data_IF_583590121112
#
_entry.id   IF_583590121112
#
_cell.length_a   1.000
_cell.length_b   1.000
_cell.length_c   1.000
_cell.angle_alpha   90.00
_cell.angle_beta   90.00
_cell.angle_gamma   90.00
#
_symmetry.space_group_name_H-M   'P 1'
#
loop_
_entity.id
_entity.type
_entity.pdbx_description
1 polymer ?
2 non-polymer ?
3 non-polymer ?
4 non-polymer ?
5 water ?
#
# COMPACT_ATOMS: atom_id res chain seq x y z
N UNK A 39 20.07 -4.87 14.03
CA UNK A 39 19.78 -6.30 14.40
C UNK A 39 18.76 -6.88 13.39
N UNK A 40 17.55 -7.31 13.82
CA UNK A 40 16.41 -7.74 12.95
C UNK A 40 15.68 -6.50 12.44
N UNK A 41 15.43 -6.41 11.14
CA UNK A 41 14.77 -5.22 10.53
C UNK A 41 13.28 -5.25 10.91
N UNK A 42 12.77 -4.16 11.47
CA UNK A 42 11.30 -3.99 11.70
C UNK A 42 10.65 -3.64 10.35
N UNK A 43 9.54 -4.31 10.06
CA UNK A 43 8.77 -4.08 8.81
C UNK A 43 7.46 -3.40 9.16
N UNK A 44 7.26 -2.20 8.62
CA UNK A 44 6.07 -1.39 8.93
C UNK A 44 5.42 -1.06 7.60
N UNK A 45 4.15 -1.37 7.42
CA UNK A 45 3.48 -0.94 6.17
C UNK A 45 2.74 0.38 6.44
N UNK A 46 2.78 1.25 5.48
CA UNK A 46 2.02 2.54 5.43
C UNK A 46 0.79 2.26 4.54
N UNK A 47 -0.42 2.37 5.11
CA UNK A 47 -1.68 2.03 4.39
C UNK A 47 -2.53 3.28 4.32
N UNK A 48 -3.40 3.34 3.32
CA UNK A 48 -4.33 4.48 3.21
C UNK A 48 -4.91 4.59 1.83
N UNK A 49 -5.96 5.40 1.72
CA UNK A 49 -6.69 5.55 0.44
C UNK A 49 -5.79 6.22 -0.58
N UNK A 50 -6.22 6.17 -1.84
CA UNK A 50 -5.57 6.91 -2.94
C UNK A 50 -5.40 8.37 -2.56
N UNK A 51 -4.17 8.90 -2.72
CA UNK A 51 -3.78 10.31 -2.50
C UNK A 51 -4.00 10.70 -1.03
N UNK A 52 -4.07 9.76 -0.08
CA UNK A 52 -4.11 10.15 1.35
C UNK A 52 -2.81 10.91 1.72
N UNK A 53 -1.67 10.64 1.06
CA UNK A 53 -0.36 11.25 1.40
C UNK A 53 0.70 10.24 1.83
N UNK A 54 0.61 8.99 1.36
CA UNK A 54 1.58 7.94 1.75
C UNK A 54 2.95 8.22 1.17
N UNK A 55 3.03 8.52 -0.13
CA UNK A 55 4.33 8.75 -0.83
C UNK A 55 4.99 9.96 -0.14
N UNK A 56 4.19 10.98 0.11
CA UNK A 56 4.63 12.22 0.80
C UNK A 56 5.20 11.86 2.17
N UNK A 57 4.49 11.06 2.94
CA UNK A 57 4.87 10.73 4.34
C UNK A 57 6.15 9.88 4.31
N UNK A 58 6.16 8.87 3.45
CA UNK A 58 7.33 7.94 3.35
C UNK A 58 8.57 8.76 2.95
N UNK A 59 8.44 9.72 2.05
CA UNK A 59 9.62 10.51 1.59
C UNK A 59 10.09 11.41 2.75
N UNK A 60 9.17 11.87 3.59
CA UNK A 60 9.54 12.60 4.84
C UNK A 60 10.33 11.64 5.76
N UNK A 61 9.78 10.46 6.05
CA UNK A 61 10.39 9.53 7.00
C UNK A 61 11.81 9.19 6.54
N UNK A 62 12.02 8.88 5.26
CA UNK A 62 13.32 8.31 4.80
C UNK A 62 14.47 9.27 5.17
N UNK A 63 14.21 10.56 5.11
CA UNK A 63 15.24 11.60 5.35
C UNK A 63 15.59 11.75 6.84
N UNK A 64 14.82 11.18 7.76
CA UNK A 64 14.95 11.59 9.19
C UNK A 64 15.94 10.71 9.93
N UNK A 65 16.32 9.56 9.40
CA UNK A 65 17.17 8.59 10.13
C UNK A 65 17.91 7.75 9.11
N UNK A 66 19.20 7.56 9.31
CA UNK A 66 19.99 6.58 8.51
C UNK A 66 19.52 5.14 8.82
N UNK A 67 18.80 4.93 9.90
CA UNK A 67 18.27 3.59 10.28
C UNK A 67 16.89 3.36 9.62
N UNK A 68 16.38 4.35 8.89
CA UNK A 68 15.03 4.21 8.24
C UNK A 68 15.17 4.16 6.72
N UNK A 69 14.57 3.15 6.10
CA UNK A 69 14.56 3.03 4.65
C UNK A 69 13.09 2.82 4.23
N UNK A 70 12.80 3.06 2.96
CA UNK A 70 11.41 2.94 2.41
C UNK A 70 11.42 2.04 1.18
N UNK A 71 10.32 1.33 0.94
CA UNK A 71 10.09 0.54 -0.31
C UNK A 71 8.89 1.17 -0.96
N UNK A 72 9.07 2.11 -1.89
CA UNK A 72 7.98 2.67 -2.67
C UNK A 72 7.21 1.59 -3.43
N UNK A 73 5.94 1.87 -3.61
CA UNK A 73 4.97 0.95 -4.26
C UNK A 73 5.29 0.91 -5.76
N UNK A 74 5.46 -0.29 -6.32
CA UNK A 74 5.67 -0.41 -7.77
C UNK A 74 4.59 0.30 -8.60
N UNK A 75 3.32 0.16 -8.29
CA UNK A 75 2.26 0.82 -9.10
C UNK A 75 2.51 2.34 -9.09
N UNK A 76 2.89 2.90 -7.95
CA UNK A 76 3.15 4.36 -7.82
C UNK A 76 4.27 4.73 -8.81
N UNK A 77 5.32 3.92 -8.90
CA UNK A 77 6.46 4.18 -9.81
C UNK A 77 6.05 4.00 -11.27
N UNK A 78 5.12 3.08 -11.60
CA UNK A 78 4.57 2.94 -12.98
C UNK A 78 3.82 4.22 -13.34
N UNK A 79 3.22 4.91 -12.35
CA UNK A 79 2.58 6.25 -12.50
C UNK A 79 3.61 7.34 -12.20
N UNK A 90 15.84 3.74 -20.56
CA UNK A 90 15.99 4.10 -19.12
C UNK A 90 14.91 3.42 -18.29
N UNK A 91 13.67 3.39 -18.80
CA UNK A 91 12.53 2.61 -18.25
C UNK A 91 12.92 1.13 -18.17
N UNK A 92 12.78 0.51 -16.99
CA UNK A 92 13.01 -0.95 -16.80
C UNK A 92 11.90 -1.74 -17.52
N UNK A 93 12.15 -3.03 -17.71
CA UNK A 93 11.16 -3.96 -18.31
C UNK A 93 9.88 -3.87 -17.45
N UNK A 94 10.03 -3.80 -16.12
CA UNK A 94 8.84 -3.78 -15.24
C UNK A 94 8.10 -2.45 -15.45
N UNK A 95 8.78 -1.32 -15.62
CA UNK A 95 8.09 -0.01 -15.78
C UNK A 95 7.34 0.02 -17.10
N UNK A 96 7.94 -0.53 -18.16
CA UNK A 96 7.31 -0.59 -19.51
C UNK A 96 6.07 -1.46 -19.45
N UNK A 97 6.17 -2.68 -18.88
CA UNK A 97 5.02 -3.58 -18.68
C UNK A 97 3.96 -2.87 -17.85
N UNK A 98 4.36 -2.25 -16.72
CA UNK A 98 3.40 -1.65 -15.79
C UNK A 98 2.69 -0.45 -16.37
N UNK A 99 3.40 0.39 -17.13
CA UNK A 99 2.74 1.52 -17.83
C UNK A 99 1.71 1.04 -18.86
N UNK A 100 2.05 0.00 -19.63
CA UNK A 100 1.11 -0.62 -20.61
C UNK A 100 -0.07 -1.18 -19.84
N UNK A 101 0.18 -1.96 -18.79
CA UNK A 101 -0.98 -2.56 -18.07
C UNK A 101 -1.92 -1.51 -17.45
N UNK A 102 -1.39 -0.46 -16.83
CA UNK A 102 -2.22 0.62 -16.25
C UNK A 102 -3.08 1.28 -17.32
N UNK A 103 -2.48 1.62 -18.44
CA UNK A 103 -3.17 2.23 -19.59
C UNK A 103 -4.32 1.32 -20.07
N UNK A 104 -4.08 0.03 -20.26
CA UNK A 104 -5.10 -0.92 -20.73
C UNK A 104 -6.20 -1.04 -19.67
N UNK A 105 -5.82 -0.95 -18.39
CA UNK A 105 -6.79 -1.08 -17.26
C UNK A 105 -7.81 0.04 -17.32
N UNK A 106 -7.35 1.27 -17.56
CA UNK A 106 -8.23 2.47 -17.67
C UNK A 106 -9.21 2.23 -18.82
N UNK A 107 -8.76 1.59 -19.89
CA UNK A 107 -9.56 1.30 -21.11
C UNK A 107 -10.55 0.15 -20.88
N UNK A 108 -10.10 -0.97 -20.31
CA UNK A 108 -10.99 -2.13 -20.17
C UNK A 108 -10.62 -2.88 -18.88
N UNK A 109 -11.04 -2.40 -17.70
CA UNK A 109 -10.75 -3.10 -16.45
C UNK A 109 -11.21 -4.57 -16.38
N UNK A 110 -12.34 -4.97 -16.99
CA UNK A 110 -12.82 -6.36 -16.93
C UNK A 110 -11.92 -7.26 -17.80
N UNK A 111 -11.02 -6.74 -18.62
CA UNK A 111 -10.09 -7.59 -19.41
C UNK A 111 -8.76 -7.73 -18.66
N UNK A 112 -8.33 -6.69 -17.94
CA UNK A 112 -6.92 -6.52 -17.50
C UNK A 112 -6.77 -6.63 -15.98
N UNK A 113 -7.83 -6.67 -15.17
CA UNK A 113 -7.75 -6.64 -13.68
C UNK A 113 -6.87 -7.80 -13.15
N UNK A 114 -7.07 -9.02 -13.63
CA UNK A 114 -6.31 -10.19 -13.12
C UNK A 114 -4.82 -10.05 -13.46
N UNK A 115 -4.50 -9.69 -14.71
CA UNK A 115 -3.12 -9.51 -15.16
C UNK A 115 -2.50 -8.39 -14.31
N UNK A 116 -3.16 -7.24 -14.23
CA UNK A 116 -2.62 -6.11 -13.42
C UNK A 116 -2.36 -6.50 -11.97
N UNK A 117 -3.34 -7.09 -11.30
CA UNK A 117 -3.23 -7.39 -9.86
C UNK A 117 -2.08 -8.39 -9.67
N UNK A 118 -1.97 -9.44 -10.47
CA UNK A 118 -0.88 -10.43 -10.33
C UNK A 118 0.48 -9.70 -10.51
N UNK A 119 0.65 -8.89 -11.55
CA UNK A 119 1.95 -8.22 -11.79
C UNK A 119 2.28 -7.22 -10.68
N UNK A 120 1.29 -6.46 -10.24
CA UNK A 120 1.53 -5.46 -9.15
C UNK A 120 2.01 -6.16 -7.89
N UNK A 121 1.37 -7.26 -7.53
CA UNK A 121 1.70 -8.00 -6.29
C UNK A 121 3.09 -8.65 -6.44
N UNK A 122 3.37 -9.35 -7.54
CA UNK A 122 4.72 -9.89 -7.84
C UNK A 122 5.77 -8.79 -7.69
N UNK A 123 5.55 -7.65 -8.30
CA UNK A 123 6.53 -6.54 -8.36
C UNK A 123 6.77 -6.07 -6.94
N UNK A 124 5.72 -6.03 -6.14
CA UNK A 124 5.85 -5.57 -4.74
C UNK A 124 6.70 -6.56 -3.94
N UNK A 125 6.40 -7.85 -4.06
CA UNK A 125 7.12 -8.87 -3.25
C UNK A 125 8.60 -8.79 -3.63
N UNK A 126 8.88 -8.73 -4.93
CA UNK A 126 10.27 -8.68 -5.43
C UNK A 126 10.97 -7.47 -4.82
N UNK A 127 10.34 -6.29 -4.84
CA UNK A 127 10.93 -5.01 -4.38
C UNK A 127 11.12 -5.06 -2.87
N UNK A 128 10.12 -5.52 -2.13
CA UNK A 128 10.24 -5.64 -0.64
C UNK A 128 11.37 -6.62 -0.29
N UNK A 129 11.43 -7.77 -0.95
CA UNK A 129 12.48 -8.77 -0.59
C UNK A 129 13.86 -8.20 -0.89
N UNK A 130 14.00 -7.45 -1.98
CA UNK A 130 15.30 -6.88 -2.42
C UNK A 130 15.79 -5.91 -1.35
N UNK A 131 14.90 -5.04 -0.86
CA UNK A 131 15.27 -4.12 0.24
C UNK A 131 15.60 -4.90 1.52
N UNK A 132 14.84 -5.92 1.88
CA UNK A 132 15.02 -6.68 3.12
C UNK A 132 16.39 -7.34 3.12
N UNK A 133 16.83 -7.80 1.95
CA UNK A 133 18.13 -8.52 1.75
C UNK A 133 19.27 -7.55 1.46
N UNK A 134 18.97 -6.32 1.06
CA UNK A 134 19.97 -5.39 0.50
C UNK A 134 20.38 -4.36 1.53
N UNK A 135 19.43 -3.84 2.32
CA UNK A 135 19.62 -2.55 3.07
C UNK A 135 19.75 -2.78 4.58
N UNK A 136 20.17 -1.72 5.30
CA UNK A 136 20.12 -1.61 6.78
C UNK A 136 20.98 -2.68 7.47
N UNK A 137 22.02 -3.19 6.81
CA UNK A 137 22.86 -4.26 7.43
C UNK A 137 23.69 -3.67 8.57
N UNK A 138 24.10 -2.41 8.50
CA UNK A 138 24.86 -1.78 9.63
C UNK A 138 23.99 -0.74 10.35
N UNK A 139 22.72 -1.04 10.64
CA UNK A 139 21.83 -0.14 11.40
C UNK A 139 21.75 -0.63 12.85
N UNK A 140 21.64 0.30 13.80
CA UNK A 140 21.41 -0.06 15.22
C UNK A 140 19.93 -0.39 15.42
N UNK A 141 18.99 0.44 14.95
CA UNK A 141 17.53 0.14 15.08
C UNK A 141 16.86 0.23 13.70
N UNK A 142 17.13 -0.75 12.83
CA UNK A 142 16.63 -0.69 11.45
C UNK A 142 15.10 -0.83 11.34
N UNK A 143 14.55 0.06 10.52
CA UNK A 143 13.11 0.06 10.15
C UNK A 143 13.01 0.25 8.64
N UNK A 144 12.22 -0.62 8.02
CA UNK A 144 11.83 -0.58 6.61
C UNK A 144 10.32 -0.30 6.52
N UNK A 145 9.99 0.86 5.99
CA UNK A 145 8.61 1.34 5.73
C UNK A 145 8.26 0.88 4.32
N UNK A 146 7.25 0.04 4.24
CA UNK A 146 6.64 -0.40 2.96
C UNK A 146 5.52 0.59 2.60
N UNK A 147 5.56 1.18 1.41
CA UNK A 147 4.36 1.89 0.88
C UNK A 147 3.35 0.80 0.47
N UNK A 148 2.34 0.56 1.30
CA UNK A 148 1.31 -0.48 1.16
C UNK A 148 1.94 -1.87 1.22
N UNK A 149 1.12 -2.91 1.11
CA UNK A 149 1.54 -4.28 1.43
C UNK A 149 0.83 -5.23 0.46
N UNK A 150 1.22 -6.49 0.50
CA UNK A 150 0.54 -7.59 -0.25
C UNK A 150 -0.89 -7.73 0.27
N UNK A 151 -1.18 -7.30 1.52
CA UNK A 151 -2.55 -7.33 2.08
C UNK A 151 -3.43 -6.25 1.45
N UNK A 152 -2.92 -5.06 1.17
CA UNK A 152 -3.74 -4.01 0.52
C UNK A 152 -3.94 -4.43 -0.94
N UNK A 153 -2.94 -5.07 -1.53
CA UNK A 153 -3.12 -5.57 -2.91
C UNK A 153 -4.38 -6.45 -2.99
N UNK A 154 -4.52 -7.40 -2.07
CA UNK A 154 -5.57 -8.41 -2.17
C UNK A 154 -6.88 -7.84 -1.57
N UNK A 155 -6.83 -7.33 -0.34
CA UNK A 155 -8.05 -7.04 0.47
C UNK A 155 -8.64 -5.66 0.19
N UNK A 156 -7.90 -4.77 -0.43
CA UNK A 156 -8.41 -3.46 -0.89
C UNK A 156 -8.65 -3.55 -2.40
N UNK A 157 -7.59 -3.66 -3.19
CA UNK A 157 -7.69 -3.38 -4.63
C UNK A 157 -8.28 -4.59 -5.40
N UNK A 158 -7.69 -5.77 -5.25
CA UNK A 158 -8.14 -6.92 -6.06
C UNK A 158 -9.59 -7.24 -5.62
N UNK A 159 -9.85 -7.25 -4.32
CA UNK A 159 -11.20 -7.51 -3.75
C UNK A 159 -12.19 -6.53 -4.38
N UNK A 160 -11.87 -5.24 -4.40
CA UNK A 160 -12.76 -4.21 -5.00
C UNK A 160 -13.02 -4.54 -6.48
N UNK A 161 -11.98 -4.94 -7.24
CA UNK A 161 -12.14 -5.22 -8.69
C UNK A 161 -13.08 -6.43 -8.85
N UNK A 162 -12.95 -7.46 -8.04
CA UNK A 162 -13.87 -8.63 -8.06
C UNK A 162 -15.30 -8.17 -7.74
N UNK A 163 -15.44 -7.33 -6.72
CA UNK A 163 -16.77 -6.79 -6.32
C UNK A 163 -17.39 -5.98 -7.44
N UNK A 164 -16.62 -5.32 -8.31
CA UNK A 164 -17.10 -4.48 -9.43
C UNK A 164 -17.30 -5.31 -10.70
N UNK A 165 -17.15 -6.65 -10.61
CA UNK A 165 -17.25 -7.62 -11.73
C UNK A 165 -16.13 -7.38 -12.77
N UNK A 166 -15.00 -6.80 -12.38
CA UNK A 166 -13.84 -6.62 -13.29
C UNK A 166 -12.97 -7.88 -13.29
N UNK A 167 -13.14 -8.75 -12.30
CA UNK A 167 -12.66 -10.15 -12.34
C UNK A 167 -13.87 -11.06 -12.16
N UNK A 168 -13.94 -12.20 -12.87
CA UNK A 168 -14.98 -13.21 -12.66
C UNK A 168 -14.55 -14.12 -11.51
N UNK A 169 -15.40 -15.08 -11.13
CA UNK A 169 -15.16 -15.93 -9.97
C UNK A 169 -13.85 -16.71 -10.19
N UNK A 170 -13.61 -17.25 -11.38
CA UNK A 170 -12.41 -18.10 -11.65
C UNK A 170 -11.15 -17.21 -11.49
N UNK A 171 -11.17 -16.00 -12.04
CA UNK A 171 -10.01 -15.06 -11.97
C UNK A 171 -9.74 -14.74 -10.51
N UNK A 172 -10.77 -14.44 -9.75
CA UNK A 172 -10.63 -14.09 -8.30
C UNK A 172 -10.16 -15.28 -7.48
N UNK A 173 -10.69 -16.49 -7.71
CA UNK A 173 -10.23 -17.68 -6.98
C UNK A 173 -8.79 -18.01 -7.38
N UNK A 174 -8.40 -17.92 -8.66
CA UNK A 174 -7.00 -18.18 -9.07
C UNK A 174 -6.09 -17.14 -8.37
N UNK A 175 -6.52 -15.88 -8.38
CA UNK A 175 -5.72 -14.80 -7.75
C UNK A 175 -5.51 -15.08 -6.26
N UNK A 176 -6.56 -15.45 -5.55
CA UNK A 176 -6.42 -15.71 -4.09
C UNK A 176 -5.52 -16.95 -3.85
N UNK A 177 -5.65 -17.96 -4.69
CA UNK A 177 -4.84 -19.19 -4.56
C UNK A 177 -3.36 -18.82 -4.76
N UNK A 178 -3.09 -18.07 -5.81
CA UNK A 178 -1.75 -17.60 -6.19
C UNK A 178 -1.20 -16.76 -5.03
N UNK A 179 -2.03 -15.86 -4.51
CA UNK A 179 -1.57 -14.97 -3.40
C UNK A 179 -1.23 -15.79 -2.14
N UNK A 180 -2.09 -16.72 -1.78
CA UNK A 180 -1.96 -17.61 -0.59
C UNK A 180 -0.62 -18.33 -0.76
N UNK A 181 -0.40 -18.87 -1.94
CA UNK A 181 0.88 -19.57 -2.24
C UNK A 181 2.06 -18.58 -2.43
N UNK A 182 1.92 -17.52 -3.22
CA UNK A 182 3.08 -16.66 -3.58
C UNK A 182 3.65 -16.08 -2.28
N UNK A 183 2.81 -15.87 -1.26
CA UNK A 183 3.23 -15.29 0.04
C UNK A 183 3.94 -16.34 0.92
N UNK A 184 3.62 -17.64 0.84
CA UNK A 184 4.23 -18.67 1.74
C UNK A 184 5.57 -19.12 1.18
N UNK A 185 5.67 -19.14 -0.15
CA UNK A 185 6.89 -19.34 -0.98
C UNK A 185 7.34 -18.05 -1.71
N UNK A 188 7.22 -14.98 3.29
CA UNK A 188 7.37 -15.39 4.73
C UNK A 188 8.15 -14.34 5.57
N UNK A 189 9.24 -13.81 5.03
CA UNK A 189 10.14 -12.85 5.71
C UNK A 189 9.55 -11.44 5.58
N UNK A 190 8.41 -11.29 4.92
CA UNK A 190 7.77 -9.96 4.71
C UNK A 190 6.69 -9.71 5.76
N UNK A 191 6.45 -10.62 6.71
CA UNK A 191 5.40 -10.43 7.76
C UNK A 191 5.64 -9.15 8.56
N UNK A 192 4.57 -8.40 8.79
CA UNK A 192 4.66 -7.01 9.28
C UNK A 192 4.80 -7.02 10.80
N UNK A 193 5.62 -6.12 11.32
CA UNK A 193 5.72 -5.82 12.78
C UNK A 193 4.68 -4.77 13.19
N UNK A 194 4.17 -3.98 12.25
CA UNK A 194 3.15 -2.97 12.53
C UNK A 194 2.61 -2.31 11.27
N UNK A 195 1.50 -1.63 11.39
CA UNK A 195 0.85 -0.90 10.27
C UNK A 195 0.60 0.51 10.74
N UNK A 196 0.88 1.47 9.87
CA UNK A 196 0.56 2.90 10.08
C UNK A 196 -0.56 3.19 9.07
N UNK A 197 -1.71 3.56 9.60
CA UNK A 197 -2.89 3.88 8.76
C UNK A 197 -3.01 5.39 8.62
N UNK A 198 -2.77 5.91 7.44
CA UNK A 198 -2.97 7.35 7.15
C UNK A 198 -4.43 7.52 6.79
N UNK A 199 -5.20 8.06 7.72
CA UNK A 199 -6.70 8.11 7.60
C UNK A 199 -7.09 9.49 7.09
N UNK A 200 -7.68 9.56 5.90
CA UNK A 200 -8.20 10.80 5.29
C UNK A 200 -9.63 10.55 4.80
N UNK A 201 -10.48 11.59 4.75
CA UNK A 201 -11.85 11.41 4.21
C UNK A 201 -11.72 11.21 2.70
N UNK A 202 -12.70 10.51 2.08
CA UNK A 202 -12.77 10.46 0.63
C UNK A 202 -12.66 11.82 -0.05
N UNK A 203 -13.31 12.85 0.51
CA UNK A 203 -13.26 14.24 -0.02
C UNK A 203 -11.81 14.76 0.00
N UNK A 204 -11.07 14.54 1.09
CA UNK A 204 -9.66 14.97 1.19
C UNK A 204 -8.89 14.30 0.06
N UNK A 205 -9.10 12.99 -0.10
CA UNK A 205 -8.37 12.19 -1.13
C UNK A 205 -8.79 12.67 -2.51
N UNK A 206 -10.08 12.90 -2.75
CA UNK A 206 -10.50 13.45 -4.07
C UNK A 206 -9.77 14.77 -4.36
N UNK A 207 -9.69 15.66 -3.36
CA UNK A 207 -9.00 16.97 -3.49
C UNK A 207 -7.51 16.76 -3.81
N UNK A 208 -6.87 15.79 -3.12
CA UNK A 208 -5.44 15.46 -3.32
C UNK A 208 -5.20 14.76 -4.65
N UNK A 209 -6.17 14.02 -5.20
CA UNK A 209 -6.00 13.57 -6.61
C UNK A 209 -5.90 14.78 -7.54
N UNK A 210 -6.78 15.77 -7.35
CA UNK A 210 -6.77 17.06 -8.09
C UNK A 210 -5.41 17.74 -7.89
N UNK A 211 -4.94 17.93 -6.65
CA UNK A 211 -3.61 18.56 -6.41
C UNK A 211 -2.54 17.81 -7.19
N UNK A 212 -2.53 16.47 -7.14
CA UNK A 212 -1.40 15.71 -7.73
C UNK A 212 -1.37 15.87 -9.27
N UNK A 213 -2.55 15.92 -9.90
CA UNK A 213 -2.75 16.33 -11.31
C UNK A 213 -2.46 15.25 -12.35
N UNK A 214 -2.38 13.94 -12.03
CA UNK A 214 -2.17 12.91 -13.09
C UNK A 214 -3.45 12.86 -13.93
N UNK A 215 -3.35 13.10 -15.25
CA UNK A 215 -4.52 13.23 -16.17
C UNK A 215 -5.43 12.00 -16.04
N UNK A 216 -4.84 10.79 -16.03
CA UNK A 216 -5.55 9.49 -15.97
C UNK A 216 -6.50 9.44 -14.77
N UNK A 217 -6.20 10.14 -13.67
CA UNK A 217 -6.90 9.96 -12.37
C UNK A 217 -8.03 10.97 -12.20
N UNK A 218 -8.11 12.00 -13.05
CA UNK A 218 -9.05 13.13 -12.81
C UNK A 218 -10.50 12.63 -12.98
N UNK A 219 -10.68 11.51 -13.67
CA UNK A 219 -11.99 10.84 -13.86
C UNK A 219 -12.41 10.03 -12.64
N UNK A 220 -11.49 9.67 -11.76
CA UNK A 220 -11.83 8.83 -10.58
C UNK A 220 -12.93 9.55 -9.81
N UNK A 221 -14.08 8.89 -9.56
CA UNK A 221 -15.18 9.50 -8.82
C UNK A 221 -15.16 9.26 -7.31
N UNK A 222 -15.70 10.21 -6.56
CA UNK A 222 -15.82 10.11 -5.09
C UNK A 222 -16.31 8.72 -4.67
N UNK A 223 -17.30 8.15 -5.39
CA UNK A 223 -17.95 6.87 -5.03
C UNK A 223 -16.89 5.75 -4.92
N UNK A 224 -15.93 5.72 -5.84
CA UNK A 224 -14.82 4.72 -5.86
C UNK A 224 -13.98 4.93 -4.57
N UNK A 225 -13.64 6.18 -4.29
CA UNK A 225 -12.84 6.50 -3.06
C UNK A 225 -13.62 6.13 -1.79
N UNK A 226 -14.94 6.35 -1.73
CA UNK A 226 -15.77 5.94 -0.57
C UNK A 226 -15.71 4.43 -0.39
N UNK A 227 -15.75 3.66 -1.49
CA UNK A 227 -15.70 2.18 -1.36
C UNK A 227 -14.36 1.74 -0.77
N UNK A 228 -13.29 2.36 -1.24
CA UNK A 228 -11.91 1.97 -0.78
C UNK A 228 -11.77 2.44 0.67
N UNK A 229 -12.34 3.59 1.00
CA UNK A 229 -12.33 4.11 2.39
C UNK A 229 -12.99 3.12 3.35
N UNK A 230 -14.19 2.62 3.02
CA UNK A 230 -14.92 1.65 3.87
C UNK A 230 -14.07 0.41 4.11
N UNK A 231 -13.42 -0.09 3.06
CA UNK A 231 -12.56 -1.29 3.16
C UNK A 231 -11.40 -1.04 4.16
N UNK A 232 -10.73 0.10 4.04
CA UNK A 232 -9.64 0.49 4.99
C UNK A 232 -10.20 0.58 6.42
N UNK A 233 -11.36 1.24 6.58
CA UNK A 233 -11.96 1.38 7.93
C UNK A 233 -12.28 0.00 8.46
N UNK A 234 -12.90 -0.90 7.68
CA UNK A 234 -13.20 -2.29 8.11
C UNK A 234 -11.94 -3.04 8.51
N UNK A 235 -10.86 -2.86 7.75
CA UNK A 235 -9.62 -3.67 7.98
C UNK A 235 -8.86 -3.12 9.18
N UNK A 236 -8.65 -1.82 9.20
CA UNK A 236 -7.63 -1.22 10.10
C UNK A 236 -8.23 -0.51 11.31
N UNK A 237 -9.48 -0.05 11.28
CA UNK A 237 -10.11 0.69 12.42
C UNK A 237 -11.01 -0.27 13.21
N UNK A 238 -12.03 -0.85 12.58
CA UNK A 238 -12.98 -1.79 13.23
C UNK A 238 -12.34 -3.18 13.34
N UNK A 239 -11.43 -3.53 12.44
CA UNK A 239 -10.76 -4.85 12.45
C UNK A 239 -11.85 -5.94 12.32
N UNK A 240 -12.88 -5.65 11.52
CA UNK A 240 -13.97 -6.58 11.12
C UNK A 240 -13.53 -7.45 9.94
N UNK A 241 -12.63 -6.98 9.07
CA UNK A 241 -12.20 -7.74 7.87
C UNK A 241 -11.51 -9.03 8.29
N UNK A 242 -12.01 -10.17 7.81
CA UNK A 242 -11.39 -11.51 8.00
C UNK A 242 -10.40 -11.69 6.85
N UNK A 243 -9.18 -12.10 7.15
CA UNK A 243 -8.16 -12.37 6.13
C UNK A 243 -7.69 -13.79 6.36
N UNK A 244 -6.87 -14.27 5.44
CA UNK A 244 -6.32 -15.63 5.49
C UNK A 244 -4.97 -15.60 6.20
N UNK A 245 -4.63 -14.52 6.92
CA UNK A 245 -3.31 -14.36 7.58
C UNK A 245 -3.55 -14.10 9.07
N UNK A 246 -3.52 -15.17 9.88
CA UNK A 246 -4.04 -15.12 11.28
C UNK A 246 -3.31 -14.02 12.06
N UNK A 247 -2.00 -13.92 11.90
CA UNK A 247 -1.13 -12.99 12.66
C UNK A 247 -1.63 -11.54 12.51
N UNK A 248 -2.28 -11.19 11.39
CA UNK A 248 -2.75 -9.80 11.11
C UNK A 248 -3.78 -9.32 12.12
N UNK A 249 -4.59 -10.22 12.71
CA UNK A 249 -5.64 -9.75 13.67
C UNK A 249 -4.96 -9.10 14.87
N UNK A 250 -3.72 -9.46 15.15
CA UNK A 250 -2.95 -9.11 16.37
C UNK A 250 -1.86 -8.07 16.06
N UNK A 251 -1.60 -7.72 14.80
CA UNK A 251 -0.49 -6.78 14.46
C UNK A 251 -0.87 -5.38 14.96
N UNK A 252 0.02 -4.65 15.68
CA UNK A 252 -0.30 -3.30 16.11
C UNK A 252 -0.55 -2.35 14.94
N UNK A 253 -1.48 -1.43 15.14
CA UNK A 253 -1.87 -0.43 14.11
C UNK A 253 -1.87 0.94 14.77
N UNK A 254 -1.17 1.86 14.15
CA UNK A 254 -1.14 3.28 14.49
C UNK A 254 -1.99 4.03 13.48
N UNK A 255 -3.10 4.61 13.93
CA UNK A 255 -3.94 5.45 13.04
C UNK A 255 -3.60 6.92 13.16
N UNK A 256 -3.24 7.54 12.05
CA UNK A 256 -2.89 8.99 11.94
C UNK A 256 -3.92 9.70 11.08
N UNK A 257 -4.57 10.70 11.65
CA UNK A 257 -5.45 11.59 10.90
C UNK A 257 -4.59 12.55 10.09
N UNK A 258 -4.68 12.46 8.76
CA UNK A 258 -3.90 13.26 7.81
C UNK A 258 -4.82 14.15 6.95
N UNK A 259 -6.02 14.48 7.43
CA UNK A 259 -6.89 15.47 6.72
C UNK A 259 -6.20 16.84 6.66
N UNK A 260 -5.55 17.28 7.73
CA UNK A 260 -4.80 18.57 7.70
C UNK A 260 -3.49 18.34 6.95
N UNK A 261 -3.15 19.27 6.03
CA UNK A 261 -1.87 19.32 5.28
C UNK A 261 -0.70 19.20 6.28
N UNK A 262 0.27 18.31 6.01
CA UNK A 262 1.36 18.04 6.98
C UNK A 262 2.74 18.30 6.35
N UNK A 263 2.80 18.76 5.10
CA UNK A 263 4.11 18.84 4.40
C UNK A 263 5.11 19.73 5.13
N UNK A 264 4.64 20.80 5.78
CA UNK A 264 5.48 21.81 6.46
C UNK A 264 5.28 21.71 7.96
N UNK A 265 4.56 20.68 8.40
CA UNK A 265 4.11 20.61 9.81
C UNK A 265 3.85 19.14 10.11
N UNK A 266 4.93 18.35 10.16
CA UNK A 266 4.75 16.90 10.34
C UNK A 266 5.38 16.41 11.63
N UNK A 267 5.92 17.29 12.46
CA UNK A 267 6.63 16.82 13.67
C UNK A 267 5.72 16.00 14.60
N UNK A 268 4.45 16.37 14.84
CA UNK A 268 3.56 15.58 15.74
C UNK A 268 3.34 14.17 15.16
N UNK A 269 3.19 14.05 13.85
CA UNK A 269 2.96 12.71 13.21
C UNK A 269 4.21 11.86 13.42
N UNK A 270 5.37 12.46 13.22
CA UNK A 270 6.64 11.68 13.37
C UNK A 270 6.83 11.30 14.82
N UNK A 271 6.47 12.18 15.76
CA UNK A 271 6.55 11.81 17.19
C UNK A 271 5.68 10.61 17.49
N UNK A 272 4.48 10.53 16.89
CA UNK A 272 3.61 9.38 17.14
C UNK A 272 4.22 8.10 16.52
N UNK A 273 4.83 8.24 15.34
CA UNK A 273 5.59 7.12 14.70
C UNK A 273 6.72 6.67 15.62
N UNK A 274 7.56 7.58 16.13
CA UNK A 274 8.64 7.13 17.04
C UNK A 274 8.10 6.45 18.31
N UNK A 275 7.03 6.94 18.94
CA UNK A 275 6.43 6.31 20.13
C UNK A 275 5.94 4.89 19.78
N UNK A 276 5.32 4.75 18.61
CA UNK A 276 4.75 3.47 18.14
C UNK A 276 5.88 2.48 17.94
N UNK A 277 6.94 2.87 17.23
CA UNK A 277 8.14 2.04 16.99
C UNK A 277 8.70 1.53 18.33
N UNK A 278 8.75 2.37 19.37
CA UNK A 278 9.36 1.98 20.67
C UNK A 278 8.54 0.88 21.33
N UNK A 279 7.26 0.71 20.98
CA UNK A 279 6.37 -0.31 21.58
C UNK A 279 6.58 -1.67 20.90
N UNK A 280 7.27 -1.73 19.75
CA UNK A 280 7.36 -2.96 18.91
C UNK A 280 8.66 -3.72 19.25
X LIG B 1 -0.43 16.46 -0.35
X LIG B 1 -0.46 17.75 0.25
X LIG B 1 -0.35 17.86 1.57
X LIG B 1 -0.22 16.78 2.35
X LIG B 1 -0.23 15.47 1.81
X LIG B 1 -0.30 15.34 0.44
X LIG B 1 -0.55 18.75 -0.47
X LIG B 1 -0.14 16.93 3.55
X LIG B 1 -0.52 16.30 -1.79
X LIG B 1 0.73 15.73 -2.45
X LIG B 1 1.74 16.71 -2.82
X LIG B 1 0.14 15.08 -3.69
X LIG B 1 -1.24 14.62 -3.25
X LIG B 1 -1.58 15.35 -2.04
X LIG B 1 0.06 16.02 -4.78
X LIG B 1 -1.20 13.14 -3.02
X LIG B 1 -0.24 12.75 -2.02
X LIG B 1 0.61 11.40 -2.27
X LIG B 1 1.20 11.33 -3.57
X LIG B 1 1.63 11.48 -1.15
X LIG B 1 -0.59 10.35 -1.99
X LIG B 1 -0.46 8.71 -2.01
X LIG B 1 1.04 8.33 -2.11
X LIG B 1 -1.13 8.36 -0.74
X LIG B 1 -1.31 8.28 -3.22
X LIG C 1 -6.59 2.08 -10.38
X LIG C 1 -3.37 0.09 -7.11
X LIG C 1 -6.38 0.94 -9.67
X LIG C 1 -5.26 -0.51 -8.43
X LIG C 1 -4.15 -0.88 -7.58
X LIG C 1 -2.35 -0.25 -6.32
X LIG C 1 -2.09 -1.59 -6.00
X LIG C 1 -6.31 -1.31 -8.78
X LIG C 1 -9.89 2.18 -12.06
X LIG C 1 -11.98 3.54 -12.22
X LIG C 1 -13.92 2.90 -11.05
X LIG C 1 -16.38 -0.83 -13.69
X LIG C 1 -17.46 1.35 -13.69
X LIG C 1 -16.34 2.10 -13.02
X LIG C 1 -9.50 1.97 -13.38
X LIG C 1 -7.17 1.86 -12.73
X LIG C 1 -5.61 5.55 -9.09
X LIG C 1 -6.35 4.22 -9.15
X LIG C 1 -5.79 3.31 -10.20
X LIG C 1 -5.34 0.79 -8.91
X LIG C 1 -1.54 0.71 -5.90
X LIG C 1 -2.99 -2.53 -6.48
X LIG C 1 -2.82 -3.82 -6.21
X LIG C 1 -4.00 -2.17 -7.29
X LIG C 1 -7.39 -0.46 -9.82
X LIG C 1 -7.57 2.06 -11.41
X LIG C 1 -8.91 2.22 -11.08
X LIG C 1 -11.31 2.43 -11.70
X LIG C 1 -13.31 3.77 -11.91
X LIG C 1 -15.64 3.13 -10.66
X LIG C 1 -15.88 2.79 -9.28
X LIG C 1 -15.99 4.42 -11.17
X LIG C 1 -16.50 2.04 -11.55
X LIG C 1 -16.59 0.65 -11.05
X LIG C 1 -17.72 -0.08 -11.77
X LIG C 1 -17.54 -0.04 -13.23
X LIG C 1 -13.32 1.83 -10.52
X LIG C 1 -12.04 1.61 -10.84
X LIG C 1 -8.16 1.83 -13.72
X LIG C 1 -5.74 1.63 -13.06
X LIG D 1 17.00 6.95 5.85
#
# INVERSE_FOLDING_TARGET
MGSSHHHHHHSSGLVPRGSHMATPPKRSSPSFSASSEGTRIKKISIEGNIAAGKSTFVNILKQLSEDWEVVPEPVARWSNVQSTQDEFEELTMEQKNGGNVLQMMYEKPERWSFTFQTYACLSRIRAQLASLNGKLKDAEKPVLFFERSVYSDRYIFASNLYESESMNETEWTIYQDWHDWMNNQFGQSLELDGIIYLQATPETCLHRIYLRGRNEEQGIPLEYLEKLHYKHESWLLHRTLKTNFDYLQEVPILTLDVNEDFKDKYESLVEKVKEFLSTL
UDP N1 C2 N3 C4 C5 C6 O2 O4 C1' C2' O2' C3' C4' O4' O3' C5' O5' PA O1A O2A O3A PB O1B O2B O3B
J29 N1 N3 C4 C5 C6 C7 C8 C10 C13 C15 C17 C20 C21 C22 C24 C26 C1 C2 C3 N2 N4 C9 N5 N6 S1 C11 C12 C14 C16 S2 O1 O2 N7 C18 C19 N8 N9 C23 C25 C27
NA NA
#
